data_IF_826770179709
#
_entry.id   IF_826770179709
#
_cell.length_a   1.000
_cell.length_b   1.000
_cell.length_c   1.000
_cell.angle_alpha   90.00
_cell.angle_beta   90.00
_cell.angle_gamma   90.00
#
_symmetry.space_group_name_H-M   'P 1'
#
loop_
_entity.id
_entity.type
_entity.pdbx_description
1 polymer ?
#
# COMPACT_ATOMS: atom_id res chain seq x y z
N UNK A 1 19.14 -39.88 -13.71
CA UNK A 1 19.36 -37.77 -13.15
C UNK A 1 19.22 -38.00 -12.09
N UNK A 2 19.76 -37.66 -11.55
CA UNK A 2 20.23 -37.18 -9.83
C UNK A 2 19.39 -36.07 -9.48
N UNK A 3 17.92 -36.12 -8.74
CA UNK A 3 17.50 -34.52 -8.63
C UNK A 3 17.95 -33.62 -7.70
N UNK A 4 19.06 -33.02 -8.47
CA UNK A 4 19.56 -31.64 -7.10
C UNK A 4 18.79 -31.50 -6.34
N UNK A 5 18.62 -32.15 -4.87
CA UNK A 5 18.02 -31.36 -3.48
C UNK A 5 18.60 -29.89 -3.41
N UNK A 6 17.31 -28.96 -4.07
CA UNK A 6 17.56 -27.34 -3.56
C UNK A 6 17.26 -27.04 -2.14
N UNK A 7 18.40 -26.55 -0.77
CA UNK A 7 18.22 -26.51 0.24
C UNK A 7 17.67 -25.47 0.20
N UNK A 8 16.33 -25.33 1.21
CA UNK A 8 15.22 -24.40 1.52
C UNK A 8 16.23 -23.25 2.20
N UNK A 9 16.08 -22.43 1.49
CA UNK A 9 16.60 -21.20 1.99
C UNK A 9 15.44 -20.41 3.00
N UNK A 10 15.92 -20.11 4.65
CA UNK A 10 15.88 -19.57 5.31
C UNK A 10 15.20 -18.44 4.95
N UNK A 11 13.93 -18.00 5.22
CA UNK A 11 13.30 -16.75 4.72
C UNK A 11 13.74 -15.84 5.67
N UNK A 12 14.24 -14.61 5.41
CA UNK A 12 14.38 -13.85 6.09
C UNK A 12 12.94 -13.50 7.25
N UNK A 13 13.44 -13.57 8.41
CA UNK A 13 12.37 -12.54 9.12
C UNK A 13 12.59 -10.95 9.17
N UNK A 14 11.26 -10.52 8.22
CA UNK A 14 11.32 -8.67 8.16
C UNK A 14 11.51 -8.26 9.88
N UNK A 15 12.49 -7.26 9.93
CA UNK A 15 12.02 -6.62 11.31
C UNK A 15 11.11 -5.24 11.22
N UNK A 16 10.93 -5.39 12.51
CA UNK A 16 9.86 -3.79 12.60
C UNK A 16 10.28 -2.71 12.04
N UNK A 17 11.11 -2.15 11.71
CA UNK A 17 11.42 -1.17 10.72
C UNK A 17 10.88 -1.76 9.59
N UNK A 18 11.03 -2.80 8.73
CA UNK A 18 10.85 -3.53 7.20
C UNK A 18 9.26 -2.92 7.21
N UNK A 19 8.47 -3.84 8.44
CA UNK A 19 7.10 -3.55 8.50
C UNK A 19 6.53 -2.49 8.95
N UNK A 20 7.08 -1.34 9.25
CA UNK A 20 7.07 -0.02 9.14
C UNK A 20 6.30 0.59 7.86
N UNK A 21 7.76 0.08 7.09
CA UNK A 21 7.61 0.82 5.92
C UNK A 21 6.93 -0.06 4.83
N UNK A 22 6.55 -0.92 4.98
CA UNK A 22 5.74 -1.78 4.24
C UNK A 22 4.14 -1.06 4.15
N UNK A 23 4.15 -0.78 5.84
CA UNK A 23 2.52 -0.99 5.91
C UNK A 23 2.62 0.97 5.55
N UNK A 24 3.64 1.54 5.91
CA UNK A 24 3.60 3.00 4.78
C UNK A 24 3.33 2.71 3.63
N UNK A 25 4.36 2.13 3.18
CA UNK A 25 4.10 2.09 1.56
C UNK A 25 2.68 1.82 0.65
N UNK A 26 2.45 0.53 1.72
CA UNK A 26 0.52 0.15 1.51
C UNK A 26 -0.08 1.21 1.59
N UNK A 27 -0.10 2.33 2.68
CA UNK A 27 -1.28 3.18 3.09
C UNK A 27 -1.09 4.44 1.67
N UNK A 28 0.46 4.33 1.03
CA UNK A 28 0.75 5.54 -0.18
C UNK A 28 -0.22 4.90 -1.38
N UNK A 29 0.01 3.78 -1.62
CA UNK A 29 -0.57 2.97 -2.39
C UNK A 29 -1.98 3.18 -2.57
N UNK A 30 -2.39 2.94 -1.67
CA UNK A 30 -4.23 2.66 -1.34
C UNK A 30 -4.41 3.98 -1.10
N UNK A 31 -3.75 5.54 -0.71
CA UNK A 31 -4.30 6.83 -1.18
C UNK A 31 -4.13 7.01 -3.06
N UNK A 32 -3.13 6.53 -3.66
CA UNK A 32 -3.27 7.14 -4.87
C UNK A 32 -4.27 5.51 -5.80
N UNK A 33 -4.18 4.73 -5.13
CA UNK A 33 -5.41 3.61 -6.04
C UNK A 33 -7.03 4.65 -5.68
N UNK A 34 -7.35 4.93 -4.60
CA UNK A 34 -8.21 5.98 -4.11
C UNK A 34 -8.43 7.20 -5.00
N UNK A 35 -7.41 7.38 -5.58
CA UNK A 35 -7.57 9.11 -6.16
C UNK A 35 -7.32 8.48 -7.12
N UNK A 36 -6.77 7.54 -8.06
CA UNK A 36 -7.57 7.43 -9.77
C UNK A 36 -8.55 6.56 -9.45
N UNK A 37 -9.33 5.82 -8.72
CA UNK A 37 -10.45 5.42 -8.92
C UNK A 37 -11.71 6.82 -8.66
N UNK A 38 -11.31 7.58 -7.99
CA UNK A 38 -12.40 8.99 -8.07
C UNK A 38 -12.18 9.74 -9.43
N UNK A 39 -10.96 9.76 -9.61
CA UNK A 39 -10.41 10.53 -11.24
C UNK A 39 -11.29 9.69 -12.28
N UNK A 40 -11.51 8.49 -12.18
CA UNK A 40 -11.67 8.05 -13.26
C UNK A 40 -13.51 7.37 -13.39
N UNK A 41 -13.84 7.60 -11.90
CA UNK A 41 -15.43 7.89 -11.85
C UNK A 41 -15.98 9.16 -12.41
N UNK A 42 -15.15 10.17 -12.21
CA UNK A 42 -15.34 11.67 -12.75
C UNK A 42 -15.89 11.76 -14.51
N UNK A 43 -14.90 10.58 -14.74
CA UNK A 43 -15.26 10.56 -16.53
C UNK A 43 -15.87 8.91 -16.81
N UNK A 44 -16.89 8.43 -16.20
CA UNK A 44 -16.94 6.96 -16.12
C UNK A 44 -17.71 6.96 -17.25
N UNK A 45 -18.03 5.80 -18.23
CA UNK A 45 -18.82 5.59 -19.08
C UNK A 45 -20.07 4.88 -17.93
N UNK A 46 -21.81 5.17 -18.37
CA UNK A 46 -22.72 4.60 -17.96
C UNK A 46 -22.03 2.72 -16.88
N UNK A 47 -21.63 1.81 -18.34
CA UNK A 47 -21.54 0.29 -17.72
C UNK A 47 -20.12 0.79 -16.72
N UNK A 48 -19.60 1.28 -16.27
CA UNK A 48 -18.16 1.55 -15.60
C UNK A 48 -18.43 2.13 -14.14
N UNK A 49 -19.85 3.21 -14.04
CA UNK A 49 -20.14 3.96 -12.54
C UNK A 49 -20.00 3.08 -11.74
N UNK A 50 -20.72 1.65 -11.84
CA UNK A 50 -20.91 0.68 -10.13
C UNK A 50 -19.37 0.30 -10.05
N UNK A 51 -18.49 0.04 -10.76
CA UNK A 51 -17.41 -0.75 -10.91
C UNK A 51 -16.24 0.25 -9.93
N UNK A 52 -16.61 1.96 -10.04
CA UNK A 52 -15.83 2.39 -10.03
C UNK A 52 -16.22 3.05 -8.68
N UNK A 53 -17.43 3.31 -8.47
CA UNK A 53 -18.11 3.30 -6.83
C UNK A 53 -17.60 2.30 -6.30
N UNK A 54 -17.65 0.46 -6.57
CA UNK A 54 -17.22 0.03 -5.74
C UNK A 54 -15.65 0.08 -5.12
N UNK A 55 -14.61 0.52 -6.55
CA UNK A 55 -13.06 0.88 -6.34
C UNK A 55 -13.43 1.61 -4.89
N UNK A 56 -13.86 2.83 -5.15
CA UNK A 56 -13.38 3.95 -4.39
C UNK A 56 -13.74 3.58 -2.82
N UNK A 57 -15.34 2.72 -2.71
CA UNK A 57 -15.64 2.44 -1.62
C UNK A 57 -14.45 1.36 -0.64
N UNK A 58 -14.05 0.61 -1.55
CA UNK A 58 -13.27 -0.06 -1.16
C UNK A 58 -11.90 0.12 -0.64
N UNK A 59 -10.96 1.17 -1.61
CA UNK A 59 -10.27 1.67 -1.70
C UNK A 59 -10.17 2.60 -0.24
N UNK A 60 -11.06 3.38 0.09
CA UNK A 60 -11.51 4.52 0.99
C UNK A 60 -11.14 3.41 2.50
N UNK A 61 -12.15 2.35 2.80
CA UNK A 61 -11.86 1.42 3.57
C UNK A 61 -10.73 1.27 3.82
N UNK A 62 -9.53 0.93 2.70
CA UNK A 62 -8.53 -0.04 2.88
C UNK A 62 -7.71 1.22 3.50
N UNK A 63 -7.40 2.28 3.14
CA UNK A 63 -6.98 3.93 3.44
C UNK A 63 -7.18 3.97 5.07
N UNK A 64 -8.79 4.04 5.30
CA UNK A 64 -9.03 4.30 6.71
C UNK A 64 -8.40 2.89 7.57
N UNK A 65 -8.08 1.87 7.49
CA UNK A 65 -7.67 0.80 8.09
C UNK A 65 -5.94 1.21 7.97
N UNK A 66 -5.49 1.28 7.12
CA UNK A 66 -4.00 1.45 7.29
C UNK A 66 -3.63 2.56 8.12
N UNK A 67 -4.41 3.46 7.93
CA UNK A 67 -4.29 5.07 8.85
C UNK A 67 -4.06 4.39 10.29
N UNK A 68 -5.43 3.94 10.90
CA UNK A 68 -5.73 3.50 12.07
C UNK A 68 -4.46 2.67 12.50
N UNK A 69 -4.02 1.37 11.69
CA UNK A 69 -3.13 0.63 11.85
C UNK A 69 -1.65 1.16 11.97
N UNK A 70 -1.28 2.49 11.19
CA UNK A 70 -0.40 3.30 11.37
C UNK A 70 0.00 4.03 12.80
N UNK A 71 -1.46 4.51 13.12
CA UNK A 71 -1.31 5.35 14.21
C UNK A 71 -0.97 4.13 15.70
N UNK A 72 -2.08 2.94 15.61
CA UNK A 72 -1.61 2.10 16.41
C UNK A 72 0.09 1.35 16.99
N UNK A 73 0.71 1.88 16.11
CA UNK A 73 1.87 1.91 15.59
C UNK A 73 2.75 3.14 15.79
N UNK A 74 2.11 3.95 16.51
CA UNK A 74 2.78 5.39 16.58
C UNK A 74 3.62 6.03 15.47
N UNK A 75 3.40 5.74 14.17
CA UNK A 75 3.66 6.37 13.14
C UNK A 75 2.76 7.75 13.01
N UNK A 76 3.80 8.46 12.85
CA UNK A 76 3.49 10.35 12.67
C UNK A 76 3.34 10.75 11.36
N UNK A 77 2.55 11.36 11.00
CA UNK A 77 2.69 12.34 9.62
C UNK A 77 4.11 12.38 8.68
N UNK A 78 4.81 13.22 10.29
CA UNK A 78 5.96 13.31 9.67
C UNK A 78 7.17 12.17 9.26
N UNK A 79 6.84 10.90 9.90
CA UNK A 79 7.75 9.60 9.75
C UNK A 79 7.02 9.46 8.56
N UNK A 80 6.06 9.54 7.88
CA UNK A 80 5.28 8.83 6.52
C UNK A 80 6.07 9.60 5.61
N UNK A 81 6.04 11.01 5.65
CA UNK A 81 6.37 11.74 4.69
C UNK A 81 8.20 11.74 4.53
N UNK A 82 8.88 11.63 5.44
CA UNK A 82 10.43 11.57 5.58
C UNK A 82 10.70 9.91 5.21
N UNK A 83 9.74 8.91 5.25
CA UNK A 83 10.01 7.67 4.48
C UNK A 83 9.99 7.82 2.91
N UNK A 84 8.92 8.45 2.89
CA UNK A 84 8.33 8.59 1.16
C UNK A 84 9.56 9.42 0.73
N UNK A 85 10.38 10.18 0.94
CA UNK A 85 11.23 11.38 0.36
C UNK A 85 12.39 10.53 0.50
N UNK A 86 12.78 9.82 1.20
CA UNK A 86 13.84 9.31 1.35
C UNK A 86 13.99 8.01 0.03
N UNK A 87 12.67 7.64 0.16
CA UNK A 87 12.57 6.47 -1.27
C UNK A 87 13.02 6.71 -2.79
N UNK A 88 12.03 8.30 -2.81
CA UNK A 88 12.01 8.81 -4.14
C UNK A 88 13.27 9.68 -4.45
N UNK A 89 14.31 10.11 -3.77
CA UNK A 89 15.56 10.81 -3.63
C UNK A 89 16.50 9.82 -4.43
N UNK A 90 16.06 7.99 -5.05
CA UNK A 90 17.08 7.65 -5.37
C UNK A 90 16.60 7.80 -7.15
N UNK A 91 16.84 8.80 -8.29
CA UNK A 91 16.16 9.16 -9.52
C UNK A 91 17.35 9.95 -9.44
#
# INVERSE_FOLDING_TARGET
MFEEYQKETNIKDKTDEDKKIELIMSLIKAKKELNLATKNFETAEEGLVDYYVYQIKASKSKVDFLVNKAKDKGLSLNMIEEIYFKKNQVG
#
